data_IF_164766636932
#
_entry.id   IF_164766636932
#
_cell.length_a   1.000
_cell.length_b   1.000
_cell.length_c   1.000
_cell.angle_alpha   90.00
_cell.angle_beta   90.00
_cell.angle_gamma   90.00
#
_symmetry.space_group_name_H-M   'P 1'
#
loop_
_entity.id
_entity.type
_entity.pdbx_description
1 polymer ?
#
# COMPACT_ATOMS: atom_id res chain seq x y z
N UNK A 1 2.35 36.09 6.56
CA UNK A 1 2.06 34.60 5.54
C UNK A 1 1.08 33.79 5.91
N UNK A 2 -0.15 33.60 5.26
CA UNK A 2 -1.38 32.96 5.51
C UNK A 2 -0.58 31.03 5.74
N UNK A 3 -0.77 30.76 6.91
CA UNK A 3 -0.48 29.16 6.68
C UNK A 3 -1.36 28.51 6.58
N UNK A 4 -1.36 27.74 5.50
CA UNK A 4 -2.23 26.82 4.45
C UNK A 4 -3.12 26.05 5.58
N UNK A 5 -4.42 25.94 5.99
CA UNK A 5 -5.22 25.36 7.07
C UNK A 5 -4.82 23.90 7.05
N UNK A 6 -4.49 23.34 8.18
CA UNK A 6 -4.15 22.13 8.81
C UNK A 6 -5.10 20.92 8.72
N UNK A 7 -6.18 21.26 8.13
CA UNK A 7 -7.50 20.24 7.12
C UNK A 7 -6.78 19.89 5.82
N UNK A 8 -6.26 20.88 4.94
CA UNK A 8 -5.74 20.83 3.96
C UNK A 8 -4.25 20.26 3.46
N UNK A 9 -3.74 20.58 4.89
CA UNK A 9 -2.02 19.58 5.27
C UNK A 9 -2.37 18.24 5.45
N UNK A 10 -3.53 17.78 5.91
CA UNK A 10 -3.95 16.67 6.12
C UNK A 10 -4.27 15.82 5.16
N UNK A 11 -4.89 16.19 4.31
CA UNK A 11 -5.62 15.57 2.91
C UNK A 11 -4.13 15.56 1.67
N UNK A 12 -3.11 16.44 1.89
CA UNK A 12 -2.18 16.58 0.80
C UNK A 12 -1.19 14.95 1.80
N UNK A 13 -0.98 15.31 2.90
CA UNK A 13 0.02 14.20 3.04
C UNK A 13 -0.14 12.81 2.73
N UNK A 14 -1.17 12.25 2.73
CA UNK A 14 -1.28 11.13 2.02
C UNK A 14 -0.96 10.57 0.23
N UNK A 15 -1.22 11.74 0.04
CA UNK A 15 -1.52 12.24 -2.04
C UNK A 15 0.09 11.82 -1.99
N UNK A 16 1.17 12.91 -1.43
CA UNK A 16 2.35 13.22 -1.11
C UNK A 16 2.68 11.78 -0.88
N UNK A 17 2.58 10.93 -0.22
CA UNK A 17 3.04 9.55 0.28
C UNK A 17 2.87 8.31 -1.05
N UNK A 18 1.58 8.83 -1.85
CA UNK A 18 1.49 8.09 -3.08
C UNK A 18 2.24 8.55 -4.12
N UNK A 19 2.66 9.78 -4.44
CA UNK A 19 4.02 10.32 -4.96
C UNK A 19 5.33 9.79 -4.78
N UNK A 20 5.37 10.06 -3.45
CA UNK A 20 7.05 9.14 -3.52
C UNK A 20 6.86 7.58 -3.22
N UNK A 21 5.42 6.95 -3.15
CA UNK A 21 5.35 5.89 -2.97
C UNK A 21 5.82 5.12 -4.78
N UNK A 22 5.18 5.73 -5.82
CA UNK A 22 4.82 5.63 -7.07
C UNK A 22 6.69 6.24 -7.42
N UNK A 23 7.70 6.86 -6.64
CA UNK A 23 8.95 6.87 -7.38
C UNK A 23 10.07 5.65 -6.70
N UNK A 24 9.89 5.16 -5.61
CA UNK A 24 10.25 4.29 -5.47
C UNK A 24 9.84 2.97 -6.03
N UNK A 25 8.70 2.60 -6.26
CA UNK A 25 8.52 1.89 -6.84
C UNK A 25 9.19 1.66 -8.55
N UNK A 26 9.33 2.99 -8.97
CA UNK A 26 9.77 2.75 -10.44
C UNK A 26 11.45 3.00 -10.13
N UNK A 27 12.02 3.37 -9.46
CA UNK A 27 13.07 3.05 -8.76
C UNK A 27 14.13 1.88 -8.64
N UNK A 28 12.88 0.92 -8.18
CA UNK A 28 12.53 -0.34 -7.80
C UNK A 28 12.84 -1.36 -8.86
N UNK A 29 12.10 -0.68 -9.83
CA UNK A 29 12.07 -1.16 -11.64
C UNK A 29 12.85 -1.32 -12.02
N UNK A 30 13.54 0.15 -11.91
CA UNK A 30 15.03 0.18 -12.66
C UNK A 30 15.82 -0.27 -12.16
N UNK A 31 15.99 -0.64 -10.97
CA UNK A 31 17.18 -1.76 -10.06
C UNK A 31 17.26 -3.09 -10.90
N UNK A 32 15.87 -3.53 -10.80
CA UNK A 32 15.29 -4.67 -11.28
C UNK A 32 15.82 -4.98 -12.96
N UNK A 33 15.93 -4.05 -13.87
CA UNK A 33 16.44 -4.32 -14.99
C UNK A 33 17.93 -4.79 -14.68
N UNK A 34 18.77 -4.52 -13.71
CA UNK A 34 19.87 -4.76 -13.63
C UNK A 34 20.65 -5.79 -12.78
N UNK A 35 19.47 -6.18 -12.57
CA UNK A 35 19.26 -7.86 -11.46
C UNK A 35 19.33 -8.71 -12.34
N UNK A 36 20.44 -10.19 -12.33
CA UNK A 36 20.72 -10.95 -13.20
C UNK A 36 19.51 -11.77 -13.58
N UNK A 37 19.22 -12.13 -14.46
CA UNK A 37 18.20 -13.50 -14.53
C UNK A 37 18.63 -14.77 -14.97
N UNK A 38 17.87 -15.57 -14.40
CA UNK A 38 18.10 -16.80 -14.73
C UNK A 38 18.58 -17.33 -15.85
N UNK A 39 19.73 -18.33 -16.30
CA UNK A 39 19.83 -18.73 -17.31
C UNK A 39 19.05 -20.08 -17.84
N UNK A 40 18.50 -19.99 -18.57
CA UNK A 40 17.64 -21.55 -18.66
C UNK A 40 18.52 -22.32 -20.06
N UNK A 41 18.66 -23.83 -20.42
CA UNK A 41 18.98 -24.40 -21.41
C UNK A 41 17.67 -24.71 -22.13
N UNK A 42 17.63 -25.43 -23.22
CA UNK A 42 17.23 -26.08 -24.14
C UNK A 42 15.86 -27.03 -23.54
N UNK A 43 16.08 -27.25 -22.26
CA UNK A 43 15.23 -28.33 -21.66
C UNK A 43 14.68 -27.61 -20.30
N UNK A 44 14.66 -26.37 -20.48
CA UNK A 44 14.08 -25.70 -19.45
C UNK A 44 14.66 -26.02 -17.70
N UNK A 45 15.43 -25.77 -17.89
CA UNK A 45 16.76 -26.08 -16.56
C UNK A 45 17.16 -25.00 -16.45
N UNK A 46 17.37 -24.31 -15.41
CA UNK A 46 18.49 -23.51 -14.51
C UNK A 46 19.74 -23.55 -15.05
N UNK A 47 20.52 -23.36 -16.05
CA UNK A 47 22.08 -23.70 -15.98
C UNK A 47 22.60 -22.65 -14.94
N UNK A 48 22.96 -21.43 -14.78
CA UNK A 48 23.30 -20.36 -14.27
C UNK A 48 22.67 -19.50 -13.86
N UNK A 49 22.56 -19.02 -12.82
CA UNK A 49 22.05 -17.89 -11.60
C UNK A 49 22.48 -17.49 -10.33
N UNK A 50 22.93 -16.01 -10.71
CA UNK A 50 23.84 -15.21 -9.62
C UNK A 50 22.85 -15.16 -8.37
N UNK A 51 22.72 -15.99 -7.62
CA UNK A 51 21.79 -15.09 -6.19
C UNK A 51 22.62 -13.93 -5.70
N UNK A 52 22.30 -13.24 -5.96
CA UNK A 52 22.54 -11.89 -5.33
C UNK A 52 21.35 -10.77 -4.49
N UNK A 53 22.16 -10.10 -4.01
CA UNK A 53 20.98 -9.61 -3.20
C UNK A 53 20.16 -8.72 -4.34
N UNK A 54 18.92 -8.59 -4.36
CA UNK A 54 17.47 -7.72 -5.27
C UNK A 54 17.31 -6.96 -3.73
N UNK A 55 17.83 -5.31 -4.58
CA UNK A 55 17.75 -4.04 -3.81
C UNK A 55 16.50 -3.48 -4.26
N UNK A 56 15.53 -4.18 -5.45
CA UNK A 56 14.42 -3.81 -5.80
C UNK A 56 13.17 -4.11 -4.82
N UNK A 57 13.42 -4.66 -3.72
CA UNK A 57 11.92 -5.48 -2.57
C UNK A 57 12.14 -4.48 -1.84
N UNK A 58 13.37 -3.73 -1.14
CA UNK A 58 13.65 -2.98 -0.51
C UNK A 58 12.96 -1.24 -1.19
N UNK A 59 12.90 -1.00 -2.01
CA UNK A 59 12.60 -0.06 -3.05
C UNK A 59 11.15 0.04 -2.86
N UNK A 60 10.56 -0.96 -3.22
CA UNK A 60 9.17 -1.16 -2.88
C UNK A 60 8.71 -0.84 -1.54
N UNK A 61 9.58 -1.70 -0.42
CA UNK A 61 9.11 -1.81 0.54
C UNK A 61 8.91 -0.22 1.05
N UNK A 62 9.82 0.77 0.85
CA UNK A 62 10.46 2.33 1.17
C UNK A 62 8.88 2.77 0.64
N UNK A 63 8.67 2.75 -0.91
CA UNK A 63 7.23 3.04 -0.83
C UNK A 63 6.14 2.52 -0.66
N UNK A 64 5.92 1.58 0.25
CA UNK A 64 4.93 1.73 0.96
C UNK A 64 4.76 2.16 2.40
N UNK A 65 5.99 2.34 2.86
CA UNK A 65 6.21 2.84 3.96
C UNK A 65 6.20 4.49 4.06
N UNK A 66 6.55 4.79 3.17
CA UNK A 66 6.01 6.16 2.98
C UNK A 66 4.85 6.45 2.75
N UNK A 67 4.20 5.76 1.86
CA UNK A 67 2.43 6.11 2.07
C UNK A 67 1.88 6.14 3.03
N UNK A 68 1.82 4.95 3.79
CA UNK A 68 1.61 4.71 4.93
C UNK A 68 1.98 5.86 6.03
N UNK A 69 3.37 5.84 6.40
CA UNK A 69 3.49 6.60 7.12
C UNK A 69 3.50 8.08 7.06
N UNK A 70 3.09 8.48 5.97
CA UNK A 70 2.69 9.92 5.70
C UNK A 70 0.92 10.12 5.67
N UNK A 71 0.10 8.66 4.89
CA UNK A 71 -1.36 8.72 5.94
C UNK A 71 -1.54 8.37 7.01
N UNK A 72 -0.78 8.22 8.22
CA UNK A 72 -1.04 8.53 9.77
C UNK A 72 -0.47 9.75 9.93
N UNK A 73 0.71 10.30 9.25
CA UNK A 73 0.70 11.52 9.28
C UNK A 73 0.07 12.80 9.27
N UNK A 74 -1.18 12.68 7.87
CA UNK A 74 -2.26 13.08 8.15
C UNK A 74 -3.28 12.77 8.68
N UNK A 75 -3.29 11.38 9.44
CA UNK A 75 -4.52 11.28 10.34
C UNK A 75 -4.67 12.34 11.28
N UNK A 76 -3.14 11.85 11.79
CA UNK A 76 -2.79 12.98 12.91
C UNK A 76 -2.82 14.56 13.01
N UNK A 77 -3.12 14.80 11.74
CA UNK A 77 -3.16 16.21 11.50
C UNK A 77 -4.44 16.84 11.57
N UNK A 78 -5.59 15.62 10.62
CA UNK A 78 -7.29 15.74 10.63
C UNK A 78 -7.74 15.90 11.89
N UNK A 79 -7.21 14.36 12.34
CA UNK A 79 -7.68 14.57 14.23
C UNK A 79 -7.68 15.97 14.87
N UNK A 80 -6.48 16.30 15.06
CA UNK A 80 -6.21 17.96 15.03
C UNK A 80 -6.66 19.01 14.61
N UNK A 81 -6.94 19.17 13.35
CA UNK A 81 -8.09 20.44 12.70
C UNK A 81 -9.54 19.80 13.24
N UNK A 82 -10.08 18.68 13.20
CA UNK A 82 -11.07 18.38 13.91
C UNK A 82 -11.36 18.72 15.49
N UNK A 83 -9.99 18.95 16.52
CA UNK A 83 -10.02 19.65 17.60
C UNK A 83 -10.17 21.02 17.57
N UNK A 84 -9.38 21.65 16.78
CA UNK A 84 -9.22 23.02 16.72
C UNK A 84 -10.84 23.77 15.73
N UNK A 85 -10.87 23.12 15.10
CA UNK A 85 -11.97 23.78 14.31
C UNK A 85 -13.61 23.21 14.67
N UNK A 86 -13.66 22.40 15.52
CA UNK A 86 -14.98 21.73 16.07
C UNK A 86 -15.54 20.52 15.25
N UNK A 87 -16.46 20.03 15.64
CA UNK A 87 -16.88 18.74 15.25
C UNK A 87 -17.66 18.81 13.63
N UNK A 88 -18.64 20.28 13.47
CA UNK A 88 -19.07 20.55 12.52
C UNK A 88 -18.48 21.13 11.49
N UNK A 89 -17.29 20.78 11.46
CA UNK A 89 -15.87 21.48 10.41
C UNK A 89 -16.19 20.32 9.49
N UNK A 90 -16.93 20.64 8.24
CA UNK A 90 -16.94 19.29 7.29
C UNK A 90 -15.39 18.68 6.33
N UNK A 91 -15.01 19.81 6.23
CA UNK A 91 -13.38 19.54 5.73
C UNK A 91 -12.96 18.58 6.53
N UNK A 92 -12.40 19.26 8.32
CA UNK A 92 -11.76 18.56 9.22
C UNK A 92 -12.37 16.75 8.95
N UNK A 93 -13.78 17.00 8.67
CA UNK A 93 -14.14 15.38 9.22
C UNK A 93 -13.93 14.74 7.37
N UNK A 94 -13.91 15.06 6.72
CA UNK A 94 -13.56 14.33 5.47
C UNK A 94 -12.27 14.14 5.53
N UNK A 95 -11.55 15.12 5.71
CA UNK A 95 -9.58 15.00 5.88
C UNK A 95 -9.55 13.61 6.90
N UNK A 96 -10.45 13.65 8.16
CA UNK A 96 -10.32 12.40 8.45
C UNK A 96 -10.57 11.13 7.93
N UNK A 97 -11.93 10.92 7.30
CA UNK A 97 -12.32 9.86 6.89
C UNK A 97 -11.32 9.64 5.54
N UNK A 98 -10.97 10.18 4.85
CA UNK A 98 -9.73 10.43 3.62
C UNK A 98 -8.63 9.44 4.17
N UNK A 99 -7.72 10.33 5.61
CA UNK A 99 -6.59 9.96 5.96
C UNK A 99 -6.75 8.24 6.53
N UNK A 100 -7.88 8.12 7.13
CA UNK A 100 -8.36 6.67 7.69
C UNK A 100 -8.27 5.60 6.59
N UNK A 101 -8.77 6.04 5.47
CA UNK A 101 -9.01 5.19 4.34
C UNK A 101 -7.62 4.92 4.26
N UNK A 102 -6.73 6.01 3.62
CA UNK A 102 -5.25 5.87 3.40
C UNK A 102 -4.68 4.98 3.88
N UNK A 103 -4.37 5.08 5.31
CA UNK A 103 -3.89 4.33 6.56
C UNK A 103 -4.52 3.05 6.33
N UNK A 104 -5.53 2.67 5.95
CA UNK A 104 -6.48 1.34 5.48
C UNK A 104 -5.11 0.82 4.62
N UNK A 105 -5.22 1.46 3.25
CA UNK A 105 -4.92 0.98 1.79
C UNK A 105 -3.69 0.75 2.27
N UNK A 106 -2.54 1.95 2.76
CA UNK A 106 -1.28 1.67 3.31
C UNK A 106 -1.23 0.16 3.91
N UNK A 107 -1.86 0.32 4.92
CA UNK A 107 -1.53 -1.16 5.47
C UNK A 107 -1.88 -2.61 4.85
N UNK A 108 -3.11 -2.40 4.06
CA UNK A 108 -3.15 -3.63 2.84
C UNK A 108 -1.98 -3.44 2.25
N UNK A 109 -1.60 -3.29 1.58
CA UNK A 109 -0.62 -2.54 0.53
C UNK A 109 0.63 -3.55 1.15
N UNK A 110 1.11 -2.77 2.74
CA UNK A 110 2.26 -3.69 3.33
C UNK A 110 2.28 -5.15 3.50
N UNK A 111 0.67 -5.93 3.42
CA UNK A 111 0.40 -7.41 3.56
C UNK A 111 0.20 -7.77 2.54
N UNK A 112 0.08 -7.40 1.83
CA UNK A 112 0.00 -8.05 0.28
C UNK A 112 1.59 -8.00 -0.20
N UNK A 113 2.36 -7.13 0.13
CA UNK A 113 3.88 -7.23 -0.01
C UNK A 113 4.89 -8.30 0.64
N UNK A 114 4.21 -8.39 1.89
CA UNK A 114 4.57 -9.67 3.08
C UNK A 114 4.29 -10.96 2.13
N UNK A 115 2.87 -11.22 1.53
CA UNK A 115 2.52 -12.02 1.31
C UNK A 115 3.42 -12.77 -0.15
N UNK A 116 3.31 -11.65 -1.02
CA UNK A 116 3.83 -11.41 -1.87
C UNK A 116 5.53 -11.96 -2.25
N UNK A 117 6.40 -11.33 -1.56
CA UNK A 117 7.70 -11.51 -1.44
C UNK A 117 7.80 -13.10 -0.77
N UNK A 118 6.78 -13.30 0.47
CA UNK A 118 7.03 -14.76 0.60
C UNK A 118 6.41 -15.66 -0.14
N UNK A 119 5.81 -15.72 -1.24
CA UNK A 119 4.96 -16.54 -2.12
C UNK A 119 6.08 -16.60 -3.55
N UNK A 120 6.77 -15.08 -4.01
CA UNK A 120 8.05 -15.35 -4.60
C UNK A 120 9.09 -16.26 -4.35
N UNK A 121 9.75 -16.29 -3.09
CA UNK A 121 10.68 -17.02 -2.28
C UNK A 121 10.20 -18.49 -3.20
N UNK A 122 9.20 -19.02 -2.79
CA UNK A 122 9.58 -20.40 -3.55
C UNK A 122 9.65 -20.96 -5.00
N UNK A 123 9.51 -20.08 -5.36
CA UNK A 123 9.93 -20.22 -6.83
C UNK A 123 11.35 -19.41 -7.22
N UNK A 124 12.03 -19.12 -6.42
CA UNK A 124 13.13 -18.09 -6.78
C UNK A 124 14.17 -18.97 -6.20
N UNK A 125 13.82 -19.82 -5.19
CA UNK A 125 15.06 -20.14 -4.48
C UNK A 125 15.20 -21.83 -4.12
N UNK A 126 16.40 -22.27 -4.65
CA UNK A 126 16.32 -23.68 -4.47
C UNK A 126 17.00 -24.24 -2.94
N UNK A 127 17.24 -25.60 -3.13
CA UNK A 127 18.08 -26.37 -1.51
C UNK A 127 19.44 -26.09 -1.37
N UNK A 128 19.79 -25.38 -2.61
CA UNK A 128 21.50 -25.05 -2.44
C UNK A 128 21.75 -23.59 -2.47
N UNK A 129 20.76 -22.69 -2.56
CA UNK A 129 20.84 -21.30 -1.88
C UNK A 129 22.02 -20.67 -0.77
N UNK A 130 22.58 -19.67 -1.32
CA UNK A 130 23.39 -19.05 0.36
C UNK A 130 22.30 -18.37 1.14
N UNK A 131 22.31 -18.89 2.47
CA UNK A 131 21.64 -19.05 3.63
C UNK A 131 21.43 -17.33 3.95
N UNK A 132 23.04 -16.86 3.74
CA UNK A 132 22.99 -15.20 3.73
C UNK A 132 22.17 -14.27 3.10
N UNK A 133 22.05 -14.89 1.64
CA UNK A 133 21.43 -14.27 0.54
C UNK A 133 19.97 -14.13 0.99
N UNK A 134 19.48 -15.30 0.95
CA UNK A 134 18.09 -15.78 1.30
C UNK A 134 17.55 -14.57 2.60
N UNK A 135 18.18 -15.00 3.68
CA UNK A 135 17.96 -14.09 5.18
C UNK A 135 17.88 -12.32 4.48
N UNK A 136 18.72 -11.78 3.69
CA UNK A 136 18.47 -10.39 3.33
C UNK A 136 17.51 -10.27 1.72
N UNK A 137 17.27 -11.63 1.14
CA UNK A 137 16.15 -11.03 -0.03
C UNK A 137 14.74 -11.53 0.38
N UNK A 138 14.77 -12.17 1.23
CA UNK A 138 13.20 -12.90 1.82
C UNK A 138 13.15 -12.34 3.13
N UNK A 139 14.01 -13.07 4.12
CA UNK A 139 13.51 -12.60 5.68
C UNK A 139 13.33 -11.28 6.02
N UNK A 140 14.82 -10.77 5.99
CA UNK A 140 14.59 -8.96 6.18
C UNK A 140 13.21 -8.25 5.96
N UNK A 141 13.05 -8.27 4.31
CA UNK A 141 11.90 -7.34 3.96
C UNK A 141 10.57 -7.56 4.43
N UNK A 142 10.02 -9.29 4.72
CA UNK A 142 8.78 -9.45 5.57
C UNK A 142 9.07 -9.07 6.74
N UNK A 143 9.98 -8.86 7.42
CA UNK A 143 10.25 -8.46 8.94
C UNK A 143 9.44 -7.07 8.94
N UNK A 144 10.57 -6.30 7.84
CA UNK A 144 10.52 -5.52 7.76
C UNK A 144 9.28 -4.65 7.70
N UNK A 145 8.32 -4.97 7.36
CA UNK A 145 7.02 -5.03 6.18
C UNK A 145 6.04 -5.29 7.34
N UNK A 146 6.49 -6.43 8.05
CA UNK A 146 5.56 -6.60 9.33
C UNK A 146 5.40 -5.57 9.88
N UNK A 147 6.57 -5.68 10.92
CA UNK A 147 7.37 -4.27 11.57
C UNK A 147 5.97 -2.86 11.29
N UNK A 148 6.71 -2.37 9.89
CA UNK A 148 6.06 -1.73 9.83
C UNK A 148 4.02 -1.59 9.64
N UNK A 149 3.62 -2.05 9.40
CA UNK A 149 2.44 -2.88 9.20
C UNK A 149 1.83 -2.67 11.02
N UNK A 150 2.35 -3.27 11.77
CA UNK A 150 2.23 -3.26 13.37
C UNK A 150 2.44 -2.40 14.24
N UNK A 151 3.37 -1.40 13.35
CA UNK A 151 3.76 0.09 14.19
C UNK A 151 2.85 1.04 13.40
N UNK A 152 2.14 1.17 12.59
CA UNK A 152 1.08 2.07 11.71
C UNK A 152 -0.08 1.76 12.48
N UNK A 153 -0.27 0.27 12.73
CA UNK A 153 -1.56 0.10 13.15
C UNK A 153 -1.67 0.27 14.64
N UNK A 154 -0.72 -0.06 15.30
CA UNK A 154 -0.90 0.48 16.73
C UNK A 154 -0.45 2.07 17.06
N UNK A 155 -0.24 2.93 15.95
CA UNK A 155 0.24 4.33 15.96
C UNK A 155 -1.31 4.68 15.40
N UNK A 156 -2.18 4.31 14.91
CA UNK A 156 -3.13 4.82 13.86
C UNK A 156 -4.80 4.35 14.65
N UNK A 157 -4.69 3.32 15.17
CA UNK A 157 -5.69 2.84 16.56
C UNK A 157 -5.84 2.12 17.33
N UNK A 158 -4.52 1.84 17.97
CA UNK A 158 -4.43 1.37 19.71
C UNK A 158 -3.96 2.20 20.48
N UNK A 159 -3.20 2.96 20.31
CA UNK A 159 -2.44 3.90 21.16
C UNK A 159 -2.95 5.11 20.69
N UNK A 160 -4.69 5.56 20.12
CA UNK A 160 -5.41 6.47 20.21
C UNK A 160 -5.50 7.11 21.53
N UNK A 161 -4.98 8.59 21.98
CA UNK A 161 -5.49 9.01 23.21
C UNK A 161 -7.03 10.25 22.39
N UNK A 162 -8.31 8.48 22.68
CA UNK A 162 -9.60 9.89 22.79
C UNK A 162 -9.44 10.41 24.02
N UNK A 163 -9.35 11.62 23.50
CA UNK A 163 -9.81 12.70 24.47
C UNK A 163 -11.16 13.65 23.86
N UNK A 164 -12.27 12.54 23.91
CA UNK A 164 -13.57 13.05 23.92
C UNK A 164 -13.99 13.15 25.22
N UNK A 165 -14.00 14.42 25.76
CA UNK A 165 -14.33 14.75 26.96
C UNK A 165 -13.53 13.71 28.23
N UNK A 166 -12.34 14.05 28.89
CA UNK A 166 -12.59 14.13 30.60
C UNK A 166 -11.39 15.57 31.13
N UNK A 167 -12.43 16.25 31.81
CA UNK A 167 -11.79 16.59 32.76
C UNK A 167 -11.73 15.67 33.80
N UNK A 168 -10.59 14.95 34.39
CA UNK A 168 -9.69 14.19 35.35
C UNK A 168 -8.80 13.94 35.38
N UNK A 169 -7.67 14.03 35.48
CA UNK A 169 -6.17 13.90 35.28
C UNK A 169 -5.58 12.51 35.88
N UNK A 170 -6.09 11.62 35.01
CA UNK A 170 -6.10 9.97 35.22
C UNK A 170 -5.97 9.35 34.21
N UNK A 171 -5.03 8.36 34.35
CA UNK A 171 -4.32 7.56 32.47
C UNK A 171 -5.74 6.95 31.90
N UNK A 172 -6.05 7.62 31.13
CA UNK A 172 -7.75 6.79 30.56
C UNK A 172 -7.56 5.39 29.68
N UNK A 173 -7.63 4.72 30.24
CA UNK A 173 -7.70 2.89 30.33
C UNK A 173 -8.98 2.94 28.55
N UNK A 174 -8.09 2.98 27.47
CA UNK A 174 -9.00 2.02 26.51
C UNK A 174 -10.46 1.48 26.84
N UNK A 175 -11.35 2.27 26.26
CA UNK A 175 -12.73 1.42 26.28
C UNK A 175 -12.79 0.12 25.02
N UNK A 176 -13.77 -0.89 26.05
CA UNK A 176 -13.53 -1.87 25.47
C UNK A 176 -14.44 -2.24 23.81
N UNK A 177 -14.72 -0.80 23.41
CA UNK A 177 -15.33 -0.08 21.88
C UNK A 177 -13.90 -0.06 21.41
N UNK A 178 -12.91 0.53 21.69
CA UNK A 178 -11.71 0.47 21.16
C UNK A 178 -10.68 -0.25 20.87
N UNK A 179 -10.90 -1.07 22.34
CA UNK A 179 -9.87 -2.40 21.96
C UNK A 179 -10.71 -3.32 21.35
N UNK A 180 -11.78 -3.51 20.84
CA UNK A 180 -12.19 -4.52 20.45
C UNK A 180 -12.28 -4.13 18.89
N UNK A 181 -12.15 -2.65 18.41
CA UNK A 181 -12.90 -2.38 17.20
C UNK A 181 -10.53 -2.57 16.49
N UNK A 182 -9.76 -1.80 17.73
CA UNK A 182 -8.23 -2.19 17.77
C UNK A 182 -8.00 -3.47 17.09
N UNK A 183 -8.79 -4.54 17.50
CA UNK A 183 -8.35 -6.10 17.61
C UNK A 183 -8.71 -6.77 16.40
N UNK A 184 -9.85 -5.92 15.96
CA UNK A 184 -10.74 -6.40 14.62
C UNK A 184 -10.39 -5.69 13.70
N UNK A 185 -9.00 -4.96 13.73
CA UNK A 185 -8.15 -4.77 12.31
C UNK A 185 -6.25 -5.76 12.63
N UNK A 186 -6.27 -5.65 13.98
CA UNK A 186 -5.23 -6.15 13.87
C UNK A 186 -5.19 -7.63 13.57
N UNK A 187 -5.88 -8.36 14.74
CA UNK A 187 -5.86 -9.83 14.66
C UNK A 187 -5.92 -10.73 13.40
N UNK A 188 -6.25 -10.51 12.07
CA UNK A 188 -6.25 -11.08 10.99
C UNK A 188 -4.97 -10.29 10.45
N UNK A 189 -4.39 -9.24 10.31
CA UNK A 189 -2.93 -9.14 9.82
C UNK A 189 -1.96 -9.90 10.98
N UNK A 190 -1.91 -9.86 12.25
CA UNK A 190 -1.02 -10.62 13.29
C UNK A 190 -1.25 -11.92 12.64
N UNK A 191 -2.01 -12.45 12.53
CA UNK A 191 -2.19 -14.19 12.20
C UNK A 191 -1.65 -14.47 10.83
N UNK A 192 -1.54 -14.00 9.82
CA UNK A 192 -1.00 -13.67 8.81
C UNK A 192 0.37 -13.30 8.62
N UNK A 193 1.09 -12.82 9.36
CA UNK A 193 2.39 -12.25 9.53
C UNK A 193 2.41 -13.73 10.45
N UNK A 194 2.26 -14.35 11.82
CA UNK A 194 3.00 -15.33 12.41
C UNK A 194 2.86 -16.64 11.10
N UNK A 195 1.44 -16.52 10.09
CA UNK A 195 1.48 -17.77 9.47
C UNK A 195 1.94 -18.09 8.41
N UNK A 196 3.07 -16.72 7.86
CA UNK A 196 4.37 -16.52 6.96
C UNK A 196 5.68 -17.05 7.44
N UNK A 197 5.43 -16.88 9.08
CA UNK A 197 7.02 -16.94 9.67
C UNK A 197 7.08 -18.84 9.62
N UNK A 198 5.72 -19.08 10.27
CA UNK A 198 6.09 -20.84 10.43
C UNK A 198 5.86 -21.12 9.25
N UNK A 199 5.76 -20.71 7.85
CA UNK A 199 5.70 -21.44 6.79
C UNK A 199 7.30 -21.19 6.18
N UNK A 200 7.86 -19.99 6.33
CA UNK A 200 9.40 -20.19 6.11
C UNK A 200 10.14 -20.92 7.05
N UNK A 201 9.85 -21.02 8.20
CA UNK A 201 10.57 -22.13 9.32
C UNK A 201 10.68 -23.53 8.59
N UNK A 202 9.63 -23.92 8.00
CA UNK A 202 8.88 -24.80 8.18
C UNK A 202 9.83 -25.31 6.91
N UNK A 203 9.89 -24.76 5.93
CA UNK A 203 10.53 -24.67 4.63
C UNK A 203 12.46 -25.06 4.81
N UNK A 204 12.82 -24.13 5.64
CA UNK A 204 14.27 -23.87 5.76
C UNK A 204 14.66 -25.49 6.21
N UNK A 205 13.71 -25.92 7.59
CA UNK A 205 14.06 -26.72 8.29
C UNK A 205 14.19 -28.73 7.08
N UNK A 206 13.01 -28.54 6.33
CA UNK A 206 12.98 -29.22 5.41
C UNK A 206 13.48 -29.47 3.89
N UNK A 207 13.72 -28.23 3.77
CA UNK A 207 14.75 -27.85 2.24
C UNK A 207 14.23 -28.81 0.91
N UNK A 208 12.37 -28.57 1.07
CA UNK A 208 11.95 -28.87 0.20
C UNK A 208 10.92 -28.43 -0.34
N UNK A 209 10.56 -27.93 -1.33
CA UNK A 209 8.96 -27.62 -1.45
C UNK A 209 8.32 -27.77 -0.37
N UNK A 210 7.79 -26.73 -0.05
CA UNK A 210 6.09 -27.00 0.74
C UNK A 210 5.70 -27.93 0.66
N UNK A 211 5.32 -28.93 1.12
CA UNK A 211 4.23 -30.18 1.02
C UNK A 211 2.51 -29.23 1.59
N UNK A 212 1.75 -29.75 0.62
CA UNK A 212 0.44 -29.17 0.40
C UNK A 212 -0.56 -29.35 2.12
N UNK A 213 0.45 -29.92 2.92
CA UNK A 213 -0.37 -30.20 4.56
C UNK A 213 0.07 -29.25 5.00
N UNK A 214 1.24 -28.31 4.29
CA UNK A 214 1.68 -27.42 5.24
C UNK A 214 1.23 -26.06 4.93
N UNK A 215 0.59 -25.59 3.64
CA UNK A 215 -0.10 -24.58 3.05
C UNK A 215 -1.32 -24.94 3.93
N UNK A 216 -1.80 -25.93 3.69
CA UNK A 216 -3.08 -26.14 4.68
C UNK A 216 -3.24 -25.42 6.12
N UNK A 217 -2.19 -25.99 6.98
CA UNK A 217 -2.13 -25.28 8.11
C UNK A 217 -1.40 -23.76 8.19
N UNK A 218 -1.01 -23.11 6.71
CA UNK A 218 -1.27 -21.74 6.57
C UNK A 218 -2.48 -21.25 6.82
N UNK A 219 -3.20 -21.75 5.95
CA UNK A 219 -4.67 -20.86 5.52
C UNK A 219 -5.55 -20.82 6.75
N UNK A 220 -5.70 -22.55 7.49
CA UNK A 220 -5.96 -22.44 8.96
C UNK A 220 -5.71 -21.18 9.69
N UNK A 221 -4.27 -20.79 10.11
CA UNK A 221 -3.92 -20.12 11.06
C UNK A 221 -4.84 -18.18 10.62
N UNK A 222 -4.68 -18.35 8.95
CA UNK A 222 -5.03 -17.25 8.42
C UNK A 222 -6.83 -17.12 8.77
N UNK A 223 -7.40 -18.12 8.31
CA UNK A 223 -8.96 -18.28 8.81
C UNK A 223 -9.17 -17.59 9.95
N UNK A 224 -8.75 -18.65 10.99
CA UNK A 224 -8.76 -18.49 12.33
C UNK A 224 -8.68 -16.93 12.44
N UNK A 225 -7.44 -16.05 12.04
CA UNK A 225 -7.72 -14.82 12.42
C UNK A 225 -8.69 -14.28 11.42
N UNK A 226 -8.83 -14.08 10.85
CA UNK A 226 -9.86 -13.50 10.02
C UNK A 226 -11.31 -13.58 11.12
N UNK A 227 -11.82 -14.87 11.37
CA UNK A 227 -12.87 -15.11 11.94
C UNK A 227 -13.12 -14.10 13.07
N UNK A 228 -11.57 -14.47 14.08
CA UNK A 228 -11.39 -13.52 15.16
C UNK A 228 -11.69 -11.68 15.05
N UNK A 229 -10.65 -11.61 14.58
CA UNK A 229 -10.73 -10.11 14.07
C UNK A 229 -12.54 -9.62 13.25
N UNK A 230 -13.13 -10.59 12.53
CA UNK A 230 -14.42 -9.95 12.47
C UNK A 230 -15.83 -10.41 13.53
N UNK A 231 -15.13 -11.14 14.64
CA UNK A 231 -15.81 -11.06 15.80
C UNK A 231 -15.74 -9.84 16.36
N UNK A 232 -14.14 -9.53 16.79
CA UNK A 232 -13.94 -8.37 17.26
C UNK A 232 -14.40 -7.20 16.72
N UNK A 233 -14.71 -6.52 15.15
CA UNK A 233 -15.27 -6.01 14.43
C UNK A 233 -16.88 -5.68 14.97
N UNK A 234 -17.60 -6.69 14.71
CA UNK A 234 -18.95 -7.09 15.02
C UNK A 234 -19.42 -6.35 16.61
N UNK A 235 -18.54 -6.90 17.38
CA UNK A 235 -18.44 -6.20 18.93
C UNK A 235 -18.27 -5.01 19.19
N UNK A 236 -17.80 -4.31 18.11
CA UNK A 236 -17.43 -2.96 18.09
C UNK A 236 -18.58 -1.72 17.13
N UNK A 237 -19.97 -2.68 16.69
CA UNK A 237 -21.18 -2.06 16.20
C UNK A 237 -22.61 -2.01 16.59
N UNK A 238 -22.27 -2.95 17.80
CA UNK A 238 -23.42 -3.67 18.08
C UNK A 238 -24.69 -2.24 19.37
N UNK A 239 -24.39 -1.19 18.97
CA UNK A 239 -24.69 0.04 19.54
C UNK A 239 -25.39 1.26 18.79
N UNK A 240 -25.26 1.26 17.12
CA UNK A 240 -25.95 2.82 17.13
C UNK A 240 -26.59 2.37 15.77
N UNK A 241 -27.82 2.74 15.85
CA UNK A 241 -29.50 3.19 15.28
C UNK A 241 -29.00 4.31 14.66
N UNK A 242 -28.72 5.04 13.17
CA UNK A 242 -28.70 6.29 13.15
C UNK A 242 -29.78 6.21 12.40
N UNK A 243 -30.38 7.25 12.80
CA UNK A 243 -31.90 7.85 12.33
C UNK A 243 -31.58 8.36 10.58
N UNK A 244 -33.08 7.92 10.00
CA UNK A 244 -33.03 7.96 8.44
C UNK A 244 -32.87 9.43 8.19
N UNK A 245 -32.41 10.03 7.14
CA UNK A 245 -32.15 11.41 6.60
C UNK A 245 -32.85 11.40 6.04
N UNK A 246 -33.86 12.62 6.01
CA UNK A 246 -34.64 13.07 5.12
C UNK A 246 -35.17 13.20 3.53
N UNK A 247 -35.31 12.64 3.12
CA UNK A 247 -35.84 12.44 1.60
C UNK A 247 -35.75 13.82 0.72
N UNK A 248 -35.58 15.06 1.12
CA UNK A 248 -35.89 15.78 0.16
C UNK A 248 -33.88 16.71 0.08
N UNK A 249 -33.57 16.04 1.16
CA UNK A 249 -31.59 16.46 0.89
C UNK A 249 -31.23 15.71 -0.13
N UNK A 250 -31.71 14.83 -0.93
CA UNK A 250 -31.38 13.51 -1.09
C UNK A 250 -30.81 14.09 -2.95
N UNK A 251 -31.65 15.22 -3.74
CA UNK A 251 -31.44 15.55 -4.77
C UNK A 251 -30.13 16.76 -4.69
N UNK A 252 -30.23 17.71 -4.31
CA UNK A 252 -28.89 18.52 -4.51
C UNK A 252 -27.75 17.31 -3.92
N UNK A 253 -27.71 16.66 -2.89
CA UNK A 253 -26.77 15.79 -2.19
C UNK A 253 -26.61 14.66 -3.67
N UNK A 254 -27.42 14.19 -4.24
CA UNK A 254 -27.25 13.60 -5.25
C UNK A 254 -26.34 13.79 -6.37
N UNK A 255 -26.51 14.98 -7.17
CA UNK A 255 -25.15 15.46 -8.07
C UNK A 255 -23.61 15.52 -7.34
N UNK A 256 -23.46 15.88 -6.09
CA UNK A 256 -22.71 16.35 -5.42
C UNK A 256 -22.31 15.06 -4.93
N UNK A 257 -22.53 14.25 -4.37
CA UNK A 257 -22.50 12.90 -3.83
C UNK A 257 -22.01 11.76 -5.61
N UNK A 258 -22.73 12.17 -6.54
CA UNK A 258 -22.44 11.21 -7.70
C UNK A 258 -20.67 11.85 -8.28
N UNK A 259 -20.47 12.95 -7.79
CA UNK A 259 -19.23 13.49 -8.40
C UNK A 259 -18.33 13.46 -7.30
N UNK A 260 -18.96 13.02 -6.32
CA UNK A 260 -17.77 12.25 -5.31
C UNK A 260 -17.28 11.11 -5.58
N UNK A 261 -18.16 10.29 -6.09
CA UNK A 261 -17.79 8.66 -6.32
C UNK A 261 -17.09 8.82 -7.59
N UNK A 262 -17.40 9.56 -8.60
CA UNK A 262 -16.91 9.75 -9.94
C UNK A 262 -15.06 9.87 -9.33
N UNK A 263 -15.02 10.93 -8.44
CA UNK A 263 -13.90 11.64 -8.45
C UNK A 263 -12.55 10.51 -7.68
N UNK A 264 -13.36 9.36 -6.85
CA UNK A 264 -12.62 8.17 -6.40
C UNK A 264 -12.44 7.41 -7.08
N UNK A 265 -13.11 7.16 -8.55
CA UNK A 265 -12.92 5.82 -9.34
C UNK A 265 -12.14 6.74 -9.95
N UNK A 266 -12.11 7.63 -10.84
CA UNK A 266 -11.44 8.34 -11.57
C UNK A 266 -9.61 8.41 -11.04
N UNK A 267 -9.91 9.05 -9.67
CA UNK A 267 -8.41 9.12 -8.63
C UNK A 267 -8.20 7.63 -8.75
N UNK A 268 -8.48 6.60 -8.17
CA UNK A 268 -8.29 5.20 -7.94
C UNK A 268 -7.58 4.67 -9.66
N UNK A 269 -8.57 4.38 -10.44
CA UNK A 269 -8.18 4.01 -12.13
C UNK A 269 -6.83 4.99 -12.72
N UNK A 270 -6.96 5.62 -12.41
CA UNK A 270 -5.67 6.88 -13.03
C UNK A 270 -4.20 6.38 -12.31
N UNK A 271 -4.53 6.68 -10.94
CA UNK A 271 -3.60 5.99 -10.50
C UNK A 271 -2.67 4.59 -10.42
N UNK A 272 -3.68 4.01 -10.49
CA UNK A 272 -3.48 2.17 -11.00
C UNK A 272 -3.09 2.14 -12.13
N UNK A 273 -3.04 3.10 -13.04
CA UNK A 273 -2.44 2.86 -14.75
C UNK A 273 -0.97 3.99 -14.50
N UNK A 274 -1.26 5.08 -13.70
CA UNK A 274 -0.19 5.16 -13.46
C UNK A 274 1.63 4.56 -13.41
N UNK A 275 1.24 3.65 -12.54
CA UNK A 275 1.99 2.58 -11.83
C UNK A 275 1.52 1.51 -13.02
N UNK A 276 1.20 1.06 -13.77
CA UNK A 276 1.16 -0.24 -14.72
C UNK A 276 1.96 0.80 -15.76
N UNK A 277 1.59 1.94 -16.20
CA UNK A 277 2.58 2.39 -17.46
C UNK A 277 4.05 3.30 -17.05
N UNK A 278 4.08 3.36 -15.71
CA UNK A 278 5.57 3.60 -15.85
C UNK A 278 6.80 2.44 -15.31
N UNK A 279 5.91 1.04 -14.68
CA UNK A 279 6.13 0.05 -15.03
C UNK A 279 6.79 -0.58 -16.86
N UNK A 280 5.70 -0.19 -16.94
CA UNK A 280 5.98 -0.56 -18.60
C UNK A 280 7.24 -0.13 -19.21
N UNK A 281 6.96 1.40 -18.58
CA UNK A 281 8.15 2.40 -19.41
C UNK A 281 9.72 1.95 -19.21
N UNK A 282 9.75 1.78 -17.89
CA UNK A 282 10.98 1.22 -17.75
C UNK A 282 10.96 -0.15 -18.07
N UNK A 283 10.32 -1.30 -17.91
CA UNK A 283 10.37 -2.43 -18.71
C UNK A 283 11.17 -2.58 -20.51
N UNK A 284 10.34 -1.28 -20.62
CA UNK A 284 10.41 -1.34 -22.47
C UNK A 284 12.37 -0.89 -22.96
N UNK A 285 13.05 -0.16 -21.54
CA UNK A 285 14.87 -0.17 -21.21
C UNK A 285 15.42 -1.65 -21.57
N UNK A 286 14.68 -2.80 -21.02
CA UNK A 286 15.20 -4.06 -21.45
C UNK A 286 14.62 -4.73 -23.07
N UNK A 287 15.51 -4.72 -24.06
CA UNK A 287 15.41 -5.18 -25.10
C UNK A 287 16.22 -6.75 -25.38
N UNK A 288 15.63 -7.74 -25.37
CA UNK A 288 15.15 -9.25 -25.89
C UNK A 288 15.59 -9.57 -27.32
N UNK A 289 16.96 -9.16 -27.86
CA UNK A 289 17.01 -9.25 -29.14
C UNK A 289 17.50 -11.14 -28.85
N UNK A 290 16.61 -12.47 -30.55
CA UNK A 290 17.18 -13.09 -30.52
C UNK A 290 17.88 -13.23 -31.63
N UNK A 291 19.00 -13.48 -31.64
CA UNK A 291 20.22 -13.79 -32.71
C UNK A 291 19.43 -15.37 -32.86
N UNK A 292 19.78 -15.35 -34.60
CA UNK A 292 20.03 -17.05 -35.52
C UNK A 292 21.46 -17.14 -35.51
N UNK A 293 21.75 -18.33 -34.79
CA UNK A 293 23.28 -18.64 -34.91
C UNK A 293 23.33 -19.51 -36.72
N UNK A 294 24.19 -18.26 -37.52
CA UNK A 294 23.77 -18.65 -39.27
C UNK A 294 24.13 -20.04 -39.39
N UNK A 295 24.90 -21.03 -38.28
CA UNK A 295 25.59 -22.20 -38.36
C UNK A 295 25.01 -23.11 -38.24
N UNK A 296 23.95 -23.17 -37.30
CA UNK A 296 22.84 -24.17 -36.96
C UNK A 296 21.54 -23.76 -37.34
N UNK A 297 20.93 -22.55 -37.40
CA UNK A 297 19.34 -22.00 -37.65
C UNK A 297 18.39 -22.32 -36.02
N UNK A 298 19.42 -21.92 -34.76
CA UNK A 298 18.97 -22.66 -33.26
C UNK A 298 18.70 -21.00 -32.87
N UNK A 299 17.56 -20.99 -32.09
CA UNK A 299 17.50 -19.58 -31.35
C UNK A 299 18.69 -20.12 -30.40
N UNK A 300 19.73 -18.85 -30.17
CA UNK A 300 20.25 -18.91 -28.83
C UNK A 300 19.52 -18.13 -27.42
N UNK A 301 19.57 -18.88 -26.49
CA UNK A 301 19.01 -18.10 -25.24
C UNK A 301 19.73 -16.78 -25.19
N UNK A 302 18.94 -15.80 -25.33
CA UNK A 302 19.74 -14.47 -25.07
C UNK A 302 19.68 -13.55 -23.57
N UNK A 303 20.92 -13.25 -22.82
CA UNK A 303 20.61 -12.15 -22.37
C UNK A 303 19.72 -10.69 -22.37
N UNK A 304 19.35 -10.24 -21.91
CA UNK A 304 18.57 -8.84 -22.62
C UNK A 304 19.79 -8.16 -22.21
N UNK A 305 19.33 -7.21 -23.51
CA UNK A 305 20.62 -5.83 -23.28
C UNK A 305 19.58 -5.02 -22.72
N UNK A 306 20.17 -3.88 -21.82
CA UNK A 306 19.93 -2.83 -20.89
C UNK A 306 19.92 -0.84 -22.15
N UNK A 307 18.78 -0.66 -22.38
CA UNK A 307 19.21 0.56 -23.39
C UNK A 307 19.36 1.81 -22.48
N UNK A 308 20.06 2.77 -22.30
CA UNK A 308 20.42 3.69 -21.74
C UNK A 308 19.17 5.01 -22.02
N UNK A 309 18.19 5.25 -20.45
CA UNK A 309 17.52 6.06 -20.83
C UNK A 309 17.76 7.25 -21.75
N UNK A 310 16.89 7.84 -22.59
CA UNK A 310 16.94 8.46 -23.83
C UNK A 310 16.03 9.61 -23.59
N UNK A 311 15.87 10.65 -24.13
CA UNK A 311 14.68 11.81 -24.16
C UNK A 311 13.60 11.19 -24.82
N UNK A 312 13.53 10.48 -25.79
CA UNK A 312 12.18 10.18 -26.68
C UNK A 312 11.76 8.82 -25.37
N UNK A 313 12.26 8.08 -24.85
CA UNK A 313 12.05 7.40 -23.67
C UNK A 313 11.28 8.43 -22.52
N UNK A 314 12.04 8.89 -22.28
CA UNK A 314 11.24 10.20 -21.21
C UNK A 314 10.08 11.06 -21.55
N UNK A 315 10.13 11.06 -22.60
CA UNK A 315 8.40 11.96 -22.94
C UNK A 315 7.40 11.43 -23.40
N UNK A 316 8.18 10.19 -24.15
CA UNK A 316 7.12 9.27 -25.08
C UNK A 316 6.38 8.45 -23.69
N UNK A 317 7.12 7.56 -22.93
CA UNK A 317 7.02 6.44 -22.39
C UNK A 317 7.13 6.60 -20.87
N UNK A 318 7.97 7.45 -20.33
CA UNK A 318 7.78 7.75 -18.72
C UNK A 318 7.11 8.98 -18.74
N UNK A 319 6.98 9.94 -18.53
CA UNK A 319 6.72 11.14 -18.66
C UNK A 319 5.10 11.40 -18.61
N UNK A 320 4.04 10.56 -19.75
CA UNK A 320 2.85 10.22 -18.87
C UNK A 320 2.26 9.97 -18.18
N UNK A 321 3.35 8.91 -17.62
CA UNK A 321 2.94 8.07 -16.67
C UNK A 321 3.03 8.78 -14.95
N UNK A 322 3.90 9.40 -15.24
CA UNK A 322 4.26 10.44 -14.01
C UNK A 322 2.61 11.81 -13.90
N UNK A 323 2.51 12.10 -15.27
CA UNK A 323 1.61 13.30 -15.27
C UNK A 323 -0.23 13.02 -15.15
N UNK A 324 -0.31 11.34 -15.31
CA UNK A 324 -1.68 10.63 -14.93
C UNK A 324 -1.29 10.69 -13.40
N UNK A 325 -0.09 10.39 -12.57
CA UNK A 325 -0.24 10.22 -11.11
C UNK A 325 -0.50 12.02 -11.17
N UNK A 326 0.00 12.83 -11.40
CA UNK A 326 0.07 14.09 -10.93
C UNK A 326 -1.94 14.71 -10.75
N UNK A 327 -2.70 14.56 -12.17
CA UNK A 327 -3.97 14.68 -12.43
C UNK A 327 -4.55 14.16 -11.33
N UNK A 328 -4.27 12.46 -10.84
CA UNK A 328 -5.15 11.86 -10.07
C UNK A 328 -4.64 12.77 -8.99
N UNK A 329 -3.73 13.23 -8.31
CA UNK A 329 -3.62 13.48 -6.88
C UNK A 329 -4.19 14.74 -6.56
N UNK A 330 -4.51 15.66 -8.06
CA UNK A 330 -4.61 16.93 -7.93
C UNK A 330 -6.00 17.04 -8.11
N UNK A 331 -6.62 16.09 -8.30
CA UNK A 331 -8.28 15.70 -8.83
C UNK A 331 -8.80 15.48 -7.30
N UNK A 332 -8.04 14.44 -7.01
CA UNK A 332 -8.45 14.10 -5.74
C UNK A 332 -8.26 15.09 -4.37
N UNK A 333 -7.19 15.55 -4.39
CA UNK A 333 -7.05 17.00 -3.16
C UNK A 333 -8.15 17.99 -3.78
N UNK A 334 -8.06 18.78 -5.03
CA UNK A 334 -9.15 19.65 -5.37
C UNK A 334 -10.86 19.11 -5.07
N UNK A 335 -11.21 18.31 -5.47
CA UNK A 335 -12.24 17.40 -5.17
C UNK A 335 -12.88 17.39 -3.55
N UNK A 336 -11.87 17.05 -2.37
CA UNK A 336 -12.02 17.10 -1.36
C UNK A 336 -11.84 18.15 -0.66
N UNK A 337 -11.09 19.36 -1.03
CA UNK A 337 -10.98 20.84 -0.60
C UNK A 337 -12.48 21.84 -0.85
N UNK A 338 -12.31 21.87 -2.51
CA UNK A 338 -13.56 22.60 -2.99
C UNK A 338 -15.10 21.61 -2.28
N UNK A 339 -15.40 20.50 -2.70
CA UNK A 339 -16.59 20.41 -1.94
C UNK A 339 -16.59 20.75 -0.09
N UNK A 340 -15.95 20.52 0.76
CA UNK A 340 -15.99 20.88 1.83
C UNK A 340 -15.48 22.44 2.22
N UNK A 341 -15.41 23.50 0.73
CA UNK A 341 -15.40 24.69 0.99
C UNK A 341 -16.55 25.65 1.66
N UNK A 342 -16.65 26.27 2.87
CA UNK A 342 -17.67 27.00 3.06
C UNK A 342 -18.27 27.61 2.03
N UNK A 343 -19.42 27.73 1.70
CA UNK A 343 -19.70 28.70 0.54
C UNK A 343 -19.64 30.09 0.96
N UNK A 344 -19.19 31.25 0.91
CA UNK A 344 -19.15 32.45 0.76
C UNK A 344 -20.73 32.74 1.03
N UNK A 345 -21.35 33.35 2.16
CA UNK A 345 -22.86 33.50 2.39
C UNK A 345 -22.46 35.04 1.80
N UNK A 346 -23.04 35.04 1.01
CA UNK A 346 -23.47 36.08 -0.59
C UNK A 346 -24.38 36.89 0.93
N UNK A 347 -23.67 38.16 1.45
CA UNK A 347 -24.46 38.74 2.19
C UNK A 347 -24.94 39.69 1.12
N UNK A 348 -25.99 39.13 1.39
CA UNK A 348 -27.18 40.22 0.41
C UNK A 348 -27.19 41.39 1.36
N UNK A 349 -26.77 42.50 0.74
CA UNK A 349 -27.73 43.91 1.09
C UNK A 349 -28.74 43.93 0.15
#
# INVERSE_FOLDING_TARGET
MNRIPLANRAVAAPLVGLMLAWVFFMVSQFVDLYTPQPEWDQYGNIVAGENIINFGVYFRLLGIAAGAVLSLVGLNWALRARKLNGEDDMLSRAAHRFTTLAVIVGLGAGAIFAIGSFLGAFNNYGPRDDVPIRFIDVYLPILLATALVIVVLLRAFVFRKDDMHQEDGKKAKLTARQKALGLGYAVPILATAVAIIFGLIVYDVTRTDLQVWVWVIIQVIIALGIVQGTRFANRAKTGEVLPAKPRGAFAAAGASNLNFVLSIVFGTVVSIMSFTFGFAAIENLRRWDIPVDPSEGKEVSTMPTIEMPDLPWLIEDFLPAKILLLLAVAGIYLTITERNRKADRVTGK
#
